data_IF_525906185840
#
_entry.id   IF_525906185840
#
_cell.length_a   1.000
_cell.length_b   1.000
_cell.length_c   1.000
_cell.angle_alpha   90.00
_cell.angle_beta   90.00
_cell.angle_gamma   90.00
#
_symmetry.space_group_name_H-M   'P 1'
#
loop_
_entity.id
_entity.type
_entity.pdbx_description
1 polymer ?
#
# COMPACT_ATOMS: atom_id res chain seq x y z
N UNK A 1 15.20 25.25 13.97
CA UNK A 1 16.70 25.02 13.44
C UNK A 1 17.01 24.32 11.69
N UNK A 2 18.05 24.65 11.01
CA UNK A 2 18.24 24.04 9.82
C UNK A 2 20.11 23.17 9.74
N UNK A 3 19.63 22.95 9.07
CA UNK A 3 21.40 21.95 9.09
C UNK A 3 22.41 22.63 9.14
N UNK A 4 22.49 24.02 8.41
CA UNK A 4 23.15 25.00 8.43
C UNK A 4 23.90 25.28 10.03
N UNK A 5 22.67 25.77 10.63
CA UNK A 5 22.58 26.48 11.95
C UNK A 5 23.14 25.17 13.27
N UNK A 6 23.16 23.83 12.50
CA UNK A 6 23.27 22.77 13.39
C UNK A 6 25.11 23.00 13.07
N UNK A 7 25.15 23.17 11.98
CA UNK A 7 26.93 22.87 11.73
C UNK A 7 27.49 24.46 12.26
N UNK A 8 26.84 25.06 11.88
CA UNK A 8 27.11 26.69 12.66
C UNK A 8 28.00 26.13 14.17
N UNK A 9 27.07 25.85 15.03
CA UNK A 9 27.08 25.43 16.58
C UNK A 9 28.02 24.30 16.96
N UNK A 10 28.20 23.14 15.98
CA UNK A 10 28.99 22.37 16.21
C UNK A 10 30.66 22.52 15.89
N UNK A 11 30.57 23.67 15.12
CA UNK A 11 31.79 23.81 14.35
C UNK A 11 32.43 23.17 13.01
N UNK A 12 31.61 22.13 12.29
CA UNK A 12 31.84 21.37 11.22
C UNK A 12 30.88 21.81 9.51
N UNK A 13 31.57 21.43 8.94
CA UNK A 13 30.93 21.24 7.67
C UNK A 13 29.43 21.18 7.60
N UNK A 14 28.69 21.39 6.90
CA UNK A 14 27.46 21.00 6.95
C UNK A 14 27.45 19.14 6.31
N UNK A 15 28.10 19.17 5.25
CA UNK A 15 28.93 17.78 4.68
C UNK A 15 29.05 16.51 6.13
N UNK A 16 29.89 16.82 6.99
CA UNK A 16 30.28 16.26 7.96
C UNK A 16 28.78 15.94 8.77
N UNK A 17 28.30 16.95 9.19
CA UNK A 17 26.92 16.82 9.98
C UNK A 17 25.77 16.17 9.38
N UNK A 18 25.69 16.33 7.93
CA UNK A 18 24.70 15.18 7.06
C UNK A 18 24.66 13.41 6.88
N UNK A 19 26.69 14.14 6.98
CA UNK A 19 26.59 12.52 6.97
C UNK A 19 26.42 11.87 8.24
N UNK A 20 27.32 12.22 9.50
CA UNK A 20 26.98 11.40 10.98
C UNK A 20 25.33 11.57 11.05
N UNK A 21 24.57 12.14 11.05
CA UNK A 21 23.43 11.82 10.88
C UNK A 21 22.26 11.06 10.19
N UNK A 22 22.78 10.73 8.46
CA UNK A 22 22.27 9.65 7.97
C UNK A 22 23.43 8.13 8.03
N UNK A 23 24.28 8.20 9.24
CA UNK A 23 24.61 7.06 9.47
C UNK A 23 26.10 6.47 8.78
N UNK A 24 26.48 7.45 7.64
CA UNK A 24 27.84 7.00 6.78
C UNK A 24 28.75 6.57 7.57
N UNK A 25 29.68 5.55 7.26
CA UNK A 25 30.90 5.19 8.17
C UNK A 25 31.91 6.04 8.51
N UNK A 26 31.80 6.70 7.54
CA UNK A 26 32.97 8.00 7.11
C UNK A 26 33.45 8.75 8.19
N UNK A 27 32.33 8.83 8.98
CA UNK A 27 32.35 9.82 10.51
C UNK A 27 32.62 8.71 11.54
N UNK A 28 33.65 8.97 12.48
CA UNK A 28 33.81 8.36 13.56
C UNK A 28 32.92 8.60 14.71
N UNK A 29 32.66 7.44 15.56
CA UNK A 29 31.81 7.27 16.58
C UNK A 29 31.76 8.33 17.35
N UNK A 30 32.47 8.95 17.34
CA UNK A 30 33.14 9.83 18.87
C UNK A 30 32.22 11.15 18.36
N UNK A 31 32.61 11.71 16.94
CA UNK A 31 32.02 12.71 15.84
C UNK A 31 30.43 12.68 16.17
N UNK A 32 30.20 10.91 15.28
CA UNK A 32 28.87 10.94 15.39
C UNK A 32 27.70 11.29 16.61
N UNK A 33 28.08 10.62 17.68
CA UNK A 33 27.77 10.72 18.77
C UNK A 33 27.45 12.34 19.67
N UNK A 34 28.43 13.19 18.95
CA UNK A 34 28.47 14.61 19.82
C UNK A 34 27.47 14.95 18.82
N UNK A 35 27.12 14.91 17.50
CA UNK A 35 26.67 15.89 16.20
C UNK A 35 24.82 14.83 16.55
N UNK A 36 24.52 14.08 17.30
CA UNK A 36 23.63 13.25 17.55
C UNK A 36 22.49 13.93 18.78
N UNK A 37 23.59 14.17 19.44
CA UNK A 37 23.70 14.55 21.20
C UNK A 37 22.70 16.24 20.70
N UNK A 38 23.29 17.34 20.09
CA UNK A 38 23.31 18.19 19.83
C UNK A 38 22.28 18.54 18.76
N UNK A 39 21.93 17.45 17.77
CA UNK A 39 20.55 17.68 17.02
C UNK A 39 19.60 17.26 18.46
N UNK A 40 19.58 16.77 18.78
CA UNK A 40 18.19 16.14 19.92
C UNK A 40 18.07 17.08 20.89
N UNK A 41 19.30 17.23 21.55
CA UNK A 41 18.99 18.99 22.03
C UNK A 41 18.19 20.18 21.45
N UNK A 42 19.18 20.53 20.29
CA UNK A 42 18.02 21.41 19.46
C UNK A 42 16.50 21.15 18.90
N UNK A 43 16.34 19.48 18.92
CA UNK A 43 15.20 19.41 18.18
C UNK A 43 15.12 19.41 16.63
N UNK A 44 16.40 19.05 16.58
CA UNK A 44 16.96 19.06 14.88
C UNK A 44 16.42 17.95 14.05
N UNK A 45 15.68 17.97 13.40
CA UNK A 45 15.41 16.29 12.11
C UNK A 45 16.01 16.33 11.06
N UNK A 46 16.84 15.64 10.46
CA UNK A 46 17.03 15.62 8.61
C UNK A 46 15.54 16.09 7.96
N UNK A 47 15.76 16.75 7.01
CA UNK A 47 14.54 17.04 6.19
C UNK A 47 14.61 15.70 5.44
N UNK A 48 13.45 15.56 5.79
CA UNK A 48 13.12 14.12 4.67
C UNK A 48 13.47 13.93 3.14
N UNK A 49 12.54 15.10 2.80
CA UNK A 49 12.45 15.91 1.44
C UNK A 49 13.99 15.92 1.02
N UNK A 50 14.67 16.80 1.28
CA UNK A 50 16.05 17.31 1.23
C UNK A 50 16.72 15.63 1.10
N UNK A 51 16.75 15.04 1.90
CA UNK A 51 17.19 13.39 2.14
C UNK A 51 16.83 12.48 1.06
N UNK A 52 15.52 12.67 0.41
CA UNK A 52 14.74 11.79 -0.94
C UNK A 52 15.66 12.70 -1.86
N UNK A 53 16.18 13.69 -1.94
CA UNK A 53 16.27 14.48 -3.06
C UNK A 53 17.68 13.79 -3.44
N UNK A 54 18.27 13.47 -2.44
CA UNK A 54 19.66 13.34 -2.68
C UNK A 54 19.92 12.01 -2.73
N UNK A 55 19.12 10.92 -2.08
CA UNK A 55 18.88 9.42 -2.52
C UNK A 55 18.14 8.98 -3.82
N UNK A 56 17.38 9.43 -4.00
CA UNK A 56 16.29 9.26 -5.05
C UNK A 56 15.44 8.51 -4.24
N UNK A 57 15.01 8.00 -3.24
CA UNK A 57 14.07 7.52 -2.16
C UNK A 57 13.14 8.45 -1.80
N UNK A 58 11.56 8.44 -1.49
CA UNK A 58 10.81 8.74 -1.09
C UNK A 58 10.65 8.79 0.99
N UNK A 59 11.07 7.25 0.84
CA UNK A 59 10.74 6.51 1.60
C UNK A 59 9.39 6.29 2.58
N UNK A 60 8.58 6.58 1.33
CA UNK A 60 6.55 6.46 1.34
C UNK A 60 5.94 5.95 0.65
N UNK A 61 5.08 5.10 1.00
CA UNK A 61 4.59 4.03 0.34
C UNK A 61 3.12 4.93 0.15
N UNK A 62 2.66 4.82 -1.17
CA UNK A 62 1.30 5.29 -1.47
C UNK A 62 -0.25 4.19 -1.38
N UNK A 63 -0.97 4.56 -0.75
CA UNK A 63 -2.29 4.15 -0.92
C UNK A 63 -3.29 4.82 -1.75
N UNK A 64 -3.94 5.02 -2.88
CA UNK A 64 -5.52 5.84 -3.30
C UNK A 64 -6.73 4.97 -3.18
N UNK A 65 -7.81 5.80 -2.27
CA UNK A 65 -8.77 5.19 -2.25
C UNK A 65 -9.29 6.02 -2.92
N UNK A 66 -10.51 5.12 -4.00
CA UNK A 66 -11.65 6.12 -4.43
C UNK A 66 -12.42 6.15 -3.58
N UNK A 67 -13.47 7.88 -3.37
CA UNK A 67 -14.26 7.94 -3.16
C UNK A 67 -15.57 7.05 -3.21
N UNK A 68 -16.05 6.82 -4.14
CA UNK A 68 -16.32 5.28 -4.59
C UNK A 68 -16.79 3.99 -3.48
N UNK A 69 -15.38 4.08 -3.14
CA UNK A 69 -15.14 2.61 -2.08
C UNK A 69 -14.90 3.68 -0.58
N UNK A 70 -15.56 4.30 -0.39
CA UNK A 70 -15.97 5.05 1.00
C UNK A 70 -16.13 3.68 2.14
N UNK A 71 -17.25 2.61 1.50
CA UNK A 71 -17.69 2.25 2.43
C UNK A 71 -15.80 1.22 2.76
N UNK A 72 -15.23 0.81 2.37
CA UNK A 72 -13.48 0.39 2.56
C UNK A 72 -13.03 1.20 3.74
N UNK A 73 -13.34 2.40 4.05
CA UNK A 73 -12.59 3.15 4.91
C UNK A 73 -13.20 2.58 6.31
N UNK A 74 -14.38 2.30 6.20
CA UNK A 74 -15.46 2.19 7.65
C UNK A 74 -15.04 0.84 7.51
N UNK A 75 -14.66 -0.27 6.73
CA UNK A 75 -14.48 -1.40 6.88
C UNK A 75 -13.47 -1.79 7.78
N UNK A 76 -13.60 -2.63 8.87
CA UNK A 76 -12.76 -2.97 10.22
C UNK A 76 -11.35 -3.59 9.34
N UNK A 77 -11.91 -4.81 8.50
CA UNK A 77 -10.95 -5.45 8.01
C UNK A 77 -9.72 -4.39 7.20
N UNK A 78 -10.64 -3.50 6.38
CA UNK A 78 -9.35 -2.32 5.81
C UNK A 78 -8.65 -1.72 6.49
N UNK A 79 -9.18 -1.43 8.15
CA UNK A 79 -8.75 -0.53 9.22
C UNK A 79 -7.47 -1.72 9.58
N UNK A 80 -7.32 -2.88 9.78
CA UNK A 80 -6.75 -3.87 10.29
C UNK A 80 -5.63 -4.00 8.83
N UNK A 81 -5.67 -3.85 8.07
CA UNK A 81 -4.69 -3.59 6.81
C UNK A 81 -3.90 -2.63 6.99
N UNK A 82 -4.18 -1.47 7.26
CA UNK A 82 -3.82 -0.32 6.95
C UNK A 82 -3.06 -0.15 8.61
N UNK A 83 -3.62 -0.66 9.55
CA UNK A 83 -2.59 -0.82 10.41
C UNK A 83 -1.62 -1.92 10.90
N UNK A 84 -2.04 -2.91 10.19
CA UNK A 84 -0.78 -4.14 9.69
C UNK A 84 0.05 -3.66 8.72
N UNK A 85 -0.02 -2.98 8.06
CA UNK A 85 0.91 -2.08 6.81
C UNK A 85 1.82 -1.20 7.42
N UNK A 86 1.31 -0.55 8.23
CA UNK A 86 1.63 0.75 9.00
C UNK A 86 2.42 0.63 10.05
N UNK A 87 2.57 -1.00 10.72
CA UNK A 87 3.57 -1.40 11.72
C UNK A 87 4.81 -1.88 10.52
N UNK A 88 4.52 -2.35 9.95
CA UNK A 88 5.70 -2.67 8.55
C UNK A 88 6.69 -1.73 8.31
N UNK A 89 5.52 -0.35 7.91
CA UNK A 89 6.72 1.08 7.55
C UNK A 89 7.23 1.38 8.30
N UNK A 90 6.46 1.61 9.82
CA UNK A 90 7.27 2.43 11.19
C UNK A 90 8.41 1.41 10.98
N UNK A 91 8.55 0.26 11.24
CA UNK A 91 9.98 -0.57 11.44
C UNK A 91 10.79 -0.68 10.32
N UNK A 92 10.34 0.19 8.94
CA UNK A 92 11.58 0.23 8.11
C UNK A 92 11.51 1.79 7.85
N UNK A 93 11.35 2.67 8.32
CA UNK A 93 11.60 4.02 8.25
C UNK A 93 10.66 4.40 6.81
N UNK A 94 9.59 3.81 6.32
CA UNK A 94 8.61 4.34 5.57
C UNK A 94 7.46 4.98 6.03
N UNK A 95 6.87 5.81 5.65
CA UNK A 95 5.74 6.72 5.58
C UNK A 95 4.68 6.45 4.83
N UNK A 96 3.33 6.33 5.31
CA UNK A 96 2.12 5.94 4.28
C UNK A 96 1.50 7.23 3.95
N UNK A 97 1.55 7.53 2.89
CA UNK A 97 0.86 8.01 2.26
C UNK A 97 -0.60 8.02 1.91
N UNK A 98 -1.39 8.41 2.13
CA UNK A 98 -3.30 8.07 2.12
C UNK A 98 -3.65 9.17 1.02
N UNK A 99 -4.23 9.30 0.08
CA UNK A 99 -5.22 10.01 -1.03
C UNK A 99 -6.52 9.72 -1.10
N UNK A 100 -7.13 10.24 -0.49
CA UNK A 100 -8.83 10.15 -1.13
C UNK A 100 -9.25 10.66 -2.07
N UNK A 101 -9.72 10.35 -3.37
CA UNK A 101 -9.79 10.38 -4.62
C UNK A 101 -11.06 10.48 -5.28
N UNK A 102 -11.95 11.12 -6.07
CA UNK A 102 -12.73 10.97 -7.02
C UNK A 102 -12.28 9.96 -7.83
N UNK A 103 -12.89 8.94 -8.18
CA UNK A 103 -12.44 7.69 -9.35
C UNK A 103 -11.66 8.28 -10.57
N UNK A 104 -12.16 9.60 -11.44
CA UNK A 104 -12.02 9.67 -12.01
C UNK A 104 -10.42 10.05 -12.15
N UNK A 105 -10.26 11.10 -10.54
CA UNK A 105 -8.71 11.70 -10.62
C UNK A 105 -7.60 10.68 -10.01
N UNK A 106 -7.97 9.46 -10.00
CA UNK A 106 -6.72 8.46 -9.84
C UNK A 106 -5.75 7.94 -10.35
N UNK A 107 -5.89 8.42 -11.91
CA UNK A 107 -4.46 8.38 -12.82
C UNK A 107 -3.90 9.05 -12.77
N UNK A 108 -4.44 11.01 -12.75
CA UNK A 108 -3.67 12.35 -12.06
C UNK A 108 -3.48 12.37 -10.76
N UNK A 109 -3.34 11.24 -9.34
CA UNK A 109 -2.74 11.07 -8.52
C UNK A 109 -1.45 10.02 -8.47
N UNK A 110 -1.81 8.82 -9.35
CA UNK A 110 -1.02 8.10 -9.99
C UNK A 110 0.23 8.80 -10.45
N UNK A 111 0.06 9.47 -11.86
CA UNK A 111 1.47 10.55 -12.43
C UNK A 111 1.66 11.45 -11.33
N UNK A 112 0.88 12.02 -10.60
CA UNK A 112 1.86 13.17 -9.61
C UNK A 112 2.26 11.84 -8.76
N UNK A 113 1.99 10.99 -8.08
CA UNK A 113 3.24 10.38 -6.85
C UNK A 113 4.60 9.91 -7.82
N UNK A 114 4.42 9.77 -9.25
CA UNK A 114 5.85 9.57 -10.07
C UNK A 114 6.79 10.82 -10.42
N UNK A 115 5.67 11.92 -10.90
CA UNK A 115 6.27 12.99 -11.52
C UNK A 115 6.86 14.07 -9.89
N UNK A 116 6.65 13.81 -8.85
CA UNK A 116 6.91 14.48 -7.58
C UNK A 116 7.89 13.62 -6.99
N UNK A 117 8.04 12.27 -7.37
CA UNK A 117 8.76 11.27 -6.45
C UNK A 117 8.29 11.76 -5.10
N UNK A 118 7.12 11.17 -4.40
CA UNK A 118 6.10 11.45 -3.45
C UNK A 118 6.28 10.26 -2.57
N UNK A 119 6.37 8.94 -3.00
CA UNK A 119 6.35 8.04 -2.86
C UNK A 119 7.43 6.97 -3.77
N UNK A 120 7.71 5.80 -3.31
CA UNK A 120 8.83 4.49 -3.99
C UNK A 120 8.07 3.52 -4.21
N UNK A 121 6.79 3.89 -3.89
CA UNK A 121 5.62 2.50 -4.83
C UNK A 121 4.15 2.86 -4.26
N UNK A 122 3.36 1.85 -4.49
CA UNK A 122 2.08 2.01 -3.79
C UNK A 122 1.45 0.74 -4.39
N UNK A 123 0.56 0.66 -2.86
CA UNK A 123 -0.55 -0.50 -3.05
C UNK A 123 -1.69 -0.06 -3.63
N UNK A 124 -1.79 -1.01 -4.85
CA UNK A 124 -3.46 -0.90 -5.36
C UNK A 124 -4.07 -2.00 -4.79
N UNK A 125 -5.55 -1.23 -4.10
CA UNK A 125 -6.75 -1.50 -3.48
C UNK A 125 -7.61 -1.85 -4.37
N UNK A 126 -8.48 -2.47 -3.87
CA UNK A 126 -10.00 -3.32 -4.68
C UNK A 126 -9.76 -3.43 -5.87
N UNK A 127 -8.98 -4.20 -6.76
CA UNK A 127 -8.75 -4.61 -8.24
C UNK A 127 -9.91 -5.06 -8.90
N UNK A 128 -10.49 -4.72 -10.19
CA UNK A 128 -11.61 -4.67 -10.57
C UNK A 128 -10.64 -5.80 -11.74
N UNK A 129 -12.03 -6.69 -12.54
CA UNK A 129 -11.51 -7.18 -13.71
C UNK A 129 -10.78 -6.44 -14.59
N UNK A 130 -10.34 -6.92 -15.12
CA UNK A 130 -9.32 -6.21 -16.75
C UNK A 130 -8.86 -4.63 -16.03
N UNK A 131 -8.07 -4.43 -14.97
CA UNK A 131 -8.12 -3.22 -14.08
C UNK A 131 -6.78 -2.31 -14.51
N UNK A 132 -7.33 -1.54 -15.63
CA UNK A 132 -7.08 -0.38 -16.14
C UNK A 132 -5.50 0.21 -15.61
N UNK A 133 -5.85 0.24 -14.01
CA UNK A 133 -4.52 0.99 -13.32
C UNK A 133 -3.11 0.17 -12.77
N UNK A 134 -3.48 -0.71 -13.49
CA UNK A 134 -2.16 -2.15 -13.66
C UNK A 134 -1.06 -1.77 -14.52
N UNK A 135 -2.61 -1.57 -16.26
CA UNK A 135 -1.40 -0.97 -17.28
C UNK A 135 -0.69 0.63 -17.04
N UNK A 136 -1.65 1.06 -16.07
CA UNK A 136 -1.41 2.49 -16.60
C UNK A 136 0.62 2.31 -15.18
N UNK A 137 0.26 1.72 -13.92
CA UNK A 137 1.27 2.00 -13.09
C UNK A 137 2.63 1.41 -13.56
N UNK A 138 2.57 0.37 -14.54
CA UNK A 138 3.62 -0.39 -15.11
C UNK A 138 4.16 0.93 -16.12
N UNK A 139 3.26 1.40 -17.08
CA UNK A 139 3.97 2.90 -18.01
C UNK A 139 4.17 3.96 -17.85
N UNK A 140 3.69 4.29 -16.59
CA UNK A 140 4.59 4.91 -15.71
C UNK A 140 5.59 4.58 -14.84
N UNK A 141 6.03 3.40 -14.95
CA UNK A 141 7.21 2.72 -13.63
C UNK A 141 7.22 3.53 -12.66
N UNK A 142 6.13 3.01 -12.40
CA UNK A 142 5.57 3.61 -10.73
C UNK A 142 5.68 2.02 -9.66
N UNK A 143 6.56 1.34 -8.87
CA UNK A 143 6.62 0.48 -8.24
C UNK A 143 4.81 -0.01 -7.77
N UNK A 144 4.59 -0.77 -7.94
CA UNK A 144 3.24 -1.47 -7.10
C UNK A 144 3.16 -2.79 -6.53
N UNK A 145 2.11 -2.73 -5.71
CA UNK A 145 1.96 -4.53 -5.58
C UNK A 145 0.00 -4.05 -5.40
N UNK A 146 -0.48 -5.60 -5.98
CA UNK A 146 -1.97 -5.48 -5.68
C UNK A 146 -2.51 -6.27 -4.44
N UNK A 147 -3.09 -5.52 -3.60
CA UNK A 147 -4.09 -5.93 -2.76
C UNK A 147 -5.33 -6.79 -2.80
N UNK A 148 -5.38 -7.73 -3.79
CA UNK A 148 -6.22 -8.98 -4.13
C UNK A 148 -5.79 -9.14 -5.37
N UNK A 149 -6.41 -9.29 -6.03
CA UNK A 149 -5.79 -10.49 -7.45
C UNK A 149 -6.96 -9.48 -8.67
N UNK A 150 -6.11 -9.34 -10.00
CA UNK A 150 -7.77 -8.61 -11.24
C UNK A 150 -7.04 -10.00 -11.99
N UNK A 151 -8.60 -10.61 -12.39
CA UNK A 151 -8.61 -11.76 -13.69
C UNK A 151 -8.11 -11.07 -14.72
N UNK A 152 -8.15 -11.68 -16.21
CA UNK A 152 -8.35 -10.81 -17.67
C UNK A 152 -6.64 -9.88 -17.65
N UNK A 153 -6.00 -9.75 -17.08
CA UNK A 153 -4.65 -9.06 -16.99
C UNK A 153 -3.52 -10.28 -17.15
N UNK A 154 -2.90 -10.18 -18.21
CA UNK A 154 -1.89 -11.00 -18.76
C UNK A 154 -0.55 -10.46 -18.67
N UNK A 155 -0.07 -9.17 -17.79
CA UNK A 155 0.78 -8.98 -17.56
C UNK A 155 1.44 -9.85 -16.42
N UNK A 156 2.50 -9.20 -15.81
CA UNK A 156 3.46 -10.26 -14.45
C UNK A 156 3.08 -9.10 -13.71
N UNK A 157 2.29 -9.25 -12.40
CA UNK A 157 2.38 -8.08 -11.67
C UNK A 157 2.88 -8.90 -10.12
N UNK A 158 2.93 -8.26 -9.07
CA UNK A 158 3.31 -8.56 -7.75
C UNK A 158 1.70 -8.51 -7.33
N UNK A 159 0.88 -9.68 -6.73
CA UNK A 159 0.00 -9.16 -5.74
C UNK A 159 -0.28 -9.71 -4.76
N UNK A 160 -1.21 -9.80 -3.75
CA UNK A 160 -1.28 -10.71 -2.74
C UNK A 160 -2.92 -10.71 -2.11
N UNK A 161 -3.25 -11.83 -2.29
CA UNK A 161 -4.84 -12.01 -2.10
C UNK A 161 -4.90 -13.24 -1.23
N UNK A 162 -6.64 -13.57 -0.77
CA UNK A 162 -7.15 -14.58 -0.16
C UNK A 162 -7.99 -15.17 -1.48
N UNK A 163 -7.25 -16.68 -1.05
CA UNK A 163 -8.24 -17.65 -2.23
C UNK A 163 -9.75 -17.29 -2.18
N UNK A 164 -10.59 -15.76 -2.53
CA UNK A 164 -12.03 -15.90 -2.72
C UNK A 164 -12.95 -16.91 -3.02
N UNK A 165 -12.60 -17.65 -4.42
CA UNK A 165 -13.24 -18.98 -4.85
C UNK A 165 -13.21 -19.84 -3.60
N UNK A 166 -12.14 -20.77 -3.48
CA UNK A 166 -12.09 -21.50 -2.37
C UNK A 166 -12.75 -21.55 -0.88
N UNK A 167 -12.71 -20.09 -0.05
CA UNK A 167 -13.32 -19.98 0.81
C UNK A 167 -14.64 -19.74 0.48
N UNK A 168 -15.40 -18.71 -0.12
CA UNK A 168 -16.81 -19.56 -0.68
C UNK A 168 -17.47 -20.41 -0.81
N UNK A 169 -16.55 -21.27 -1.82
CA UNK A 169 -17.03 -22.75 -2.05
C UNK A 169 -17.13 -23.47 -0.68
N UNK A 170 -15.97 -23.45 0.13
CA UNK A 170 -16.27 -24.24 0.94
C UNK A 170 -17.33 -23.68 2.32
N UNK A 171 -17.25 -22.69 1.96
CA UNK A 171 -18.42 -21.86 3.08
C UNK A 171 -20.08 -22.48 2.31
N UNK A 172 -20.20 -22.61 1.06
CA UNK A 172 -21.69 -22.52 0.86
C UNK A 172 -21.41 -24.29 1.00
N UNK A 173 -20.32 -25.15 0.62
CA UNK A 173 -20.59 -26.82 1.24
C UNK A 173 -20.82 -26.99 2.25
N UNK A 174 -20.21 -26.08 3.56
CA UNK A 174 -20.73 -26.34 5.01
C UNK A 174 -22.14 -26.03 4.97
N UNK A 175 -22.91 -25.06 4.42
CA UNK A 175 -24.46 -24.68 4.54
C UNK A 175 -25.09 -26.04 3.88
N UNK A 176 -24.40 -26.66 2.73
CA UNK A 176 -24.75 -27.98 2.22
C UNK A 176 -25.07 -29.13 3.08
N UNK A 177 -23.69 -29.43 3.80
CA UNK A 177 -23.89 -30.42 4.45
C UNK A 177 -24.33 -30.23 5.35
N UNK A 178 -24.77 -28.78 6.34
CA UNK A 178 -25.94 -28.88 7.22
C UNK A 178 -27.29 -29.25 6.61
N UNK A 179 -27.88 -29.39 5.31
CA UNK A 179 -29.30 -29.65 4.81
C UNK A 179 -29.57 -28.44 4.41
N UNK A 180 -29.02 -27.06 4.31
CA UNK A 180 -29.75 -25.88 3.57
C UNK A 180 -29.49 -26.04 1.98
N UNK A 181 -31.15 -26.49 1.51
CA UNK A 181 -30.72 -26.54 0.07
C UNK A 181 -31.30 -25.21 -0.49
N UNK A 182 -31.76 -24.28 0.31
CA UNK A 182 -31.93 -22.64 -0.11
C UNK A 182 -31.01 -21.35 0.23
N UNK A 183 -29.92 -21.27 -0.50
CA UNK A 183 -28.95 -20.49 0.02
C UNK A 183 -28.44 -19.27 -1.32
N UNK A 184 -28.52 -18.09 -0.35
CA UNK A 184 -28.61 -16.85 -0.75
C UNK A 184 -27.02 -16.20 -0.37
N UNK A 185 -26.37 -15.63 -1.80
CA UNK A 185 -24.90 -14.74 -1.85
C UNK A 185 -25.18 -13.54 -1.81
N UNK A 186 -25.02 -12.75 -0.49
CA UNK A 186 -24.59 -11.13 -1.08
C UNK A 186 -23.37 -11.34 -0.68
N UNK A 187 -23.49 -10.14 -2.03
CA UNK A 187 -21.73 -9.97 -2.46
C UNK A 187 -21.56 -8.85 -2.51
N UNK A 188 -20.05 -8.34 -3.01
CA UNK A 188 -19.88 -6.76 -3.24
C UNK A 188 -19.99 -6.94 -4.90
N UNK A 189 -19.70 -5.45 -5.52
CA UNK A 189 -20.01 -5.32 -6.54
C UNK A 189 -19.23 -6.12 -7.99
N UNK A 190 -20.16 -6.93 -8.90
CA UNK A 190 -19.78 -7.88 -9.79
C UNK A 190 -18.50 -7.43 -10.38
N UNK A 191 -18.20 -6.08 -10.75
CA UNK A 191 -17.03 -5.28 -11.42
C UNK A 191 -15.49 -5.60 -10.49
N UNK A 192 -15.98 -5.88 -9.33
CA UNK A 192 -15.14 -6.37 -8.71
C UNK A 192 -14.25 -8.01 -8.30
N UNK A 193 -13.05 -8.14 -8.81
CA UNK A 193 -12.54 -9.08 -9.31
C UNK A 193 -12.81 -9.90 -7.95
N UNK A 194 -12.61 -9.60 -6.85
CA UNK A 194 -13.01 -10.62 -5.39
C UNK A 194 -14.27 -11.01 -5.52
N UNK A 195 -15.44 -10.21 -5.74
CA UNK A 195 -17.12 -10.62 -5.75
C UNK A 195 -17.18 -11.37 -7.05
N UNK A 196 -16.56 -11.41 -8.39
CA UNK A 196 -16.58 -12.48 -9.25
C UNK A 196 -16.02 -14.11 -8.86
N UNK A 197 -14.97 -14.05 -8.48
CA UNK A 197 -14.24 -15.31 -7.20
C UNK A 197 -15.13 -16.02 -5.98
N UNK A 198 -15.73 -14.62 -5.22
CA UNK A 198 -16.82 -15.36 -4.59
C UNK A 198 -17.93 -15.94 -5.20
N UNK A 199 -18.46 -15.43 -6.03
CA UNK A 199 -19.75 -16.25 -6.79
C UNK A 199 -19.12 -17.23 -7.14
N UNK A 200 -18.20 -17.10 -8.12
CA UNK A 200 -17.82 -18.53 -8.67
C UNK A 200 -17.62 -19.79 -7.76
N UNK A 201 -17.23 -19.45 -6.50
CA UNK A 201 -16.73 -20.25 -5.89
C UNK A 201 -18.34 -20.79 -5.41
N UNK A 202 -19.46 -20.02 -4.99
CA UNK A 202 -20.37 -20.52 -4.66
C UNK A 202 -21.43 -20.96 -5.22
N UNK A 203 -21.06 -20.63 -6.90
CA UNK A 203 -21.59 -21.39 -8.19
C UNK A 203 -20.85 -23.18 -8.02
N UNK A 204 -20.33 -22.95 -7.83
CA UNK A 204 -19.19 -24.44 -7.64
C UNK A 204 -19.59 -24.82 -6.83
N UNK A 205 -20.49 -24.80 -5.79
CA UNK A 205 -20.92 -25.72 -4.71
C UNK A 205 -21.68 -26.08 -5.11
N UNK A 206 -22.63 -25.64 -5.23
CA UNK A 206 -23.99 -25.16 -5.97
C UNK A 206 -24.47 -27.10 -6.96
N UNK A 207 -23.98 -26.55 -7.80
CA UNK A 207 -23.18 -27.31 -9.04
C UNK A 207 -22.86 -28.44 -8.58
N UNK A 208 -22.03 -28.78 -7.73
CA UNK A 208 -21.33 -30.23 -7.52
C UNK A 208 -22.65 -30.91 -6.73
N UNK A 209 -23.39 -30.05 -6.08
CA UNK A 209 -24.62 -30.94 -4.60
C UNK A 209 -25.96 -31.01 -6.37
N UNK A 210 -25.63 -30.60 -7.12
CA UNK A 210 -26.80 -30.41 -8.05
C UNK A 210 -28.09 -29.58 -7.72
N UNK A 211 -27.69 -28.73 -6.88
CA UNK A 211 -28.81 -27.46 -6.53
C UNK A 211 -28.83 -26.20 -7.66
N UNK A 212 -30.26 -25.92 -8.06
CA UNK A 212 -30.36 -25.21 -9.01
C UNK A 212 -29.75 -23.69 -8.19
N UNK A 213 -29.45 -23.02 -9.20
CA UNK A 213 -29.89 -21.10 -8.46
C UNK A 213 -30.58 -20.94 -8.92
N UNK A 214 -31.25 -20.21 -7.80
CA UNK A 214 -32.57 -19.27 -7.93
C UNK A 214 -31.87 -17.98 -8.44
#
# INVERSE_FOLDING_TARGET
>A
MNLKGLSEILGLSQTTVSRALNGYPEVNEATRKKILAVAAEHNYSPNARAKGLATGRANAIGHVIPIANQHEMVNPIFGDFIAGAGEVYARNNYEMVLSIVDDADEEKVYRAFKSRGTVDGVILHGPKMNDSRIALLDEISLPFVVHGRASGIDSNYSWLDVNNRSAFRRATEFLLDLGHMRIALINGLETMDFAHRRRGGYEDALNARGVELD
#
